data_IF_558147860918
#
_entry.id   IF_558147860918
#
_cell.length_a   1.000
_cell.length_b   1.000
_cell.length_c   1.000
_cell.angle_alpha   90.00
_cell.angle_beta   90.00
_cell.angle_gamma   90.00
#
_symmetry.space_group_name_H-M   'P 1'
#
loop_
_entity.id
_entity.type
_entity.pdbx_description
1 polymer ?
#
# COMPACT_ATOMS: atom_id res chain seq x y z
N UNK A 1 -34.56 -24.14 -14.30
CA UNK A 1 -33.51 -24.07 -13.23
C UNK A 1 -32.58 -25.04 -13.80
N UNK A 2 -32.79 -25.95 -14.52
CA UNK A 2 -31.52 -26.92 -15.52
C UNK A 2 -30.71 -26.41 -16.34
N UNK A 3 -31.11 -25.37 -17.59
CA UNK A 3 -30.97 -24.77 -17.91
C UNK A 3 -29.68 -24.12 -17.98
N UNK A 4 -30.01 -22.80 -16.97
CA UNK A 4 -29.27 -22.33 -16.45
C UNK A 4 -28.20 -22.44 -15.83
N UNK A 5 -28.01 -23.73 -14.94
CA UNK A 5 -26.84 -24.22 -14.26
C UNK A 5 -26.32 -24.65 -15.57
N UNK A 6 -26.69 -25.48 -16.50
CA UNK A 6 -25.59 -26.12 -17.66
C UNK A 6 -24.90 -24.74 -18.08
N UNK A 7 -25.66 -24.06 -18.27
CA UNK A 7 -24.97 -22.25 -19.19
C UNK A 7 -23.94 -22.30 -18.31
N UNK A 8 -24.21 -22.20 -17.10
CA UNK A 8 -23.06 -21.56 -16.53
C UNK A 8 -21.50 -22.63 -15.87
N UNK A 9 -22.01 -23.80 -16.04
CA UNK A 9 -21.15 -25.07 -16.22
C UNK A 9 -20.24 -24.71 -17.48
N UNK A 10 -21.25 -24.85 -18.51
CA UNK A 10 -19.98 -24.95 -19.69
C UNK A 10 -19.32 -23.79 -20.01
N UNK A 11 -19.90 -22.25 -19.49
CA UNK A 11 -19.09 -21.54 -19.34
C UNK A 11 -17.78 -21.34 -18.19
N UNK A 12 -17.90 -21.81 -17.59
CA UNK A 12 -16.88 -21.93 -16.23
C UNK A 12 -15.66 -23.14 -17.28
N UNK A 13 -15.91 -23.94 -18.17
CA UNK A 13 -14.68 -24.76 -18.55
C UNK A 13 -14.23 -24.33 -19.89
N UNK A 14 -15.19 -23.47 -20.15
CA UNK A 14 -14.20 -22.08 -21.11
C UNK A 14 -13.83 -21.03 -21.07
N UNK A 15 -14.05 -20.94 -19.20
CA UNK A 15 -13.22 -19.90 -18.84
C UNK A 15 -11.93 -20.24 -18.51
N UNK A 16 -11.41 -21.85 -18.02
CA UNK A 16 -10.77 -23.07 -17.27
C UNK A 16 -9.70 -22.89 -18.83
N UNK A 17 -10.08 -23.42 -19.93
CA UNK A 17 -9.37 -23.52 -20.82
C UNK A 17 -8.57 -22.36 -21.60
N UNK A 18 -9.28 -21.30 -21.50
CA UNK A 18 -8.86 -20.25 -21.89
C UNK A 18 -7.35 -19.70 -20.97
N UNK A 19 -7.75 -20.05 -19.46
CA UNK A 19 -6.47 -19.71 -18.60
C UNK A 19 -5.49 -20.84 -18.79
N UNK A 20 -5.84 -22.04 -19.13
CA UNK A 20 -5.16 -23.01 -19.11
C UNK A 20 -3.79 -22.43 -20.37
N UNK A 21 -4.71 -21.76 -21.87
CA UNK A 21 -3.99 -21.91 -23.42
C UNK A 21 -3.09 -20.50 -22.78
N UNK A 22 -3.44 -19.63 -22.02
CA UNK A 22 -3.05 -18.48 -21.62
C UNK A 22 -1.45 -18.66 -20.42
N UNK A 23 -1.61 -19.98 -20.00
CA UNK A 23 -0.23 -20.07 -19.04
C UNK A 23 0.45 -21.15 -19.84
N UNK A 24 0.40 -21.81 -21.37
CA UNK A 24 0.98 -22.08 -22.10
C UNK A 24 2.40 -21.01 -22.73
N UNK A 25 2.15 -19.82 -22.63
CA UNK A 25 2.59 -18.05 -22.95
C UNK A 25 3.09 -17.55 -22.29
N UNK A 26 3.08 -17.92 -20.89
CA UNK A 26 3.45 -16.96 -19.93
C UNK A 26 4.38 -18.09 -18.81
N UNK A 27 5.76 -17.43 -18.35
CA UNK A 27 6.53 -18.49 -17.45
C UNK A 27 5.85 -18.85 -16.50
N UNK A 28 6.43 -19.89 -16.41
CA UNK A 28 5.43 -20.24 -15.09
C UNK A 28 6.01 -20.16 -13.75
N UNK A 29 6.03 -20.81 -12.55
CA UNK A 29 6.40 -19.64 -11.06
C UNK A 29 7.67 -20.60 -11.18
N UNK A 30 8.42 -20.06 -10.31
CA UNK A 30 9.98 -21.10 -10.01
C UNK A 30 9.57 -22.04 -9.62
N UNK A 31 10.46 -23.59 -9.76
CA UNK A 31 9.85 -24.79 -9.37
C UNK A 31 9.86 -24.83 -7.64
N UNK A 32 11.31 -24.35 -7.10
CA UNK A 32 11.33 -24.25 -5.84
C UNK A 32 10.22 -24.20 -5.23
N UNK A 33 9.62 -22.32 -5.50
CA UNK A 33 8.43 -22.03 -4.58
C UNK A 33 7.27 -23.19 -4.84
N UNK A 34 7.19 -23.93 -6.24
CA UNK A 34 5.87 -24.86 -6.26
C UNK A 34 6.36 -25.51 -4.98
N UNK A 35 7.12 -26.20 -4.79
CA UNK A 35 7.84 -27.79 -4.56
C UNK A 35 7.23 -27.01 -2.61
N UNK A 36 7.77 -25.72 -2.88
CA UNK A 36 7.62 -25.35 -1.12
C UNK A 36 6.33 -24.83 -0.57
N UNK A 37 5.56 -24.73 -1.22
CA UNK A 37 4.14 -24.06 -1.21
C UNK A 37 3.16 -25.02 -0.35
N UNK A 38 2.71 -25.83 -0.75
CA UNK A 38 1.98 -27.01 0.04
C UNK A 38 2.72 -27.03 1.58
N UNK A 39 4.27 -26.91 1.85
CA UNK A 39 5.06 -26.68 3.25
C UNK A 39 4.30 -25.79 3.65
N UNK A 40 4.69 -24.45 3.33
CA UNK A 40 4.32 -23.20 3.81
C UNK A 40 2.65 -22.84 4.07
N UNK A 41 1.87 -23.54 3.26
CA UNK A 41 0.53 -23.37 3.69
C UNK A 41 0.28 -24.33 4.94
N UNK A 42 0.85 -25.79 4.96
CA UNK A 42 0.84 -26.71 5.96
C UNK A 42 1.30 -26.85 7.47
N UNK A 43 2.64 -26.16 7.22
CA UNK A 43 3.30 -26.06 8.46
C UNK A 43 3.70 -24.48 8.88
N UNK A 44 3.28 -23.50 8.37
CA UNK A 44 3.37 -22.04 9.17
C UNK A 44 2.49 -22.02 10.41
N UNK A 45 2.83 -21.99 11.08
CA UNK A 45 2.13 -22.26 12.82
C UNK A 45 1.38 -20.93 12.86
N UNK A 46 -0.18 -20.87 13.48
CA UNK A 46 -0.77 -19.61 14.00
C UNK A 46 0.04 -18.22 14.45
N UNK A 47 0.96 -18.52 15.02
CA UNK A 47 1.64 -17.63 16.22
C UNK A 47 2.61 -16.29 15.53
N UNK A 48 3.00 -17.45 14.20
CA UNK A 48 3.88 -16.58 12.63
C UNK A 48 2.90 -15.05 12.37
N UNK A 49 1.84 -15.86 11.68
CA UNK A 49 0.87 -14.66 11.42
C UNK A 49 0.17 -13.54 12.86
N UNK A 50 0.07 -14.01 13.83
CA UNK A 50 -0.27 -13.29 14.90
C UNK A 50 0.67 -12.38 15.32
N UNK A 51 1.93 -12.95 15.21
CA UNK A 51 3.33 -11.55 15.68
C UNK A 51 3.40 -10.42 14.42
N UNK A 52 3.71 -11.19 12.72
CA UNK A 52 3.29 -10.40 11.53
C UNK A 52 1.77 -9.53 12.21
N UNK A 53 0.76 -9.85 12.10
CA UNK A 53 -0.46 -8.76 12.28
C UNK A 53 -0.11 -8.05 13.80
N UNK A 54 0.27 -8.32 14.80
CA UNK A 54 0.46 -7.58 16.06
C UNK A 54 1.54 -6.55 15.27
N UNK A 55 2.43 -6.67 15.02
CA UNK A 55 3.50 -5.97 14.20
C UNK A 55 2.96 -4.83 13.43
N UNK A 56 2.42 -5.35 12.41
CA UNK A 56 1.85 -4.57 11.54
C UNK A 56 0.42 -3.39 12.03
N UNK A 57 -0.31 -3.85 12.85
CA UNK A 57 -1.12 -2.92 14.13
C UNK A 57 -0.04 -2.02 14.87
N UNK A 58 0.85 -2.34 15.39
CA UNK A 58 1.13 -1.10 16.04
C UNK A 58 2.53 -0.20 15.23
N UNK A 59 2.43 -0.36 14.25
CA UNK A 59 2.40 0.31 13.03
C UNK A 59 2.01 0.89 12.70
N UNK A 60 0.87 0.68 12.03
CA UNK A 60 -0.33 1.36 11.88
C UNK A 60 -1.04 2.41 12.87
N UNK A 61 -0.74 1.97 14.47
CA UNK A 61 -0.77 3.10 15.31
C UNK A 61 -0.51 4.06 15.27
N UNK A 62 1.10 3.83 14.97
CA UNK A 62 2.10 4.74 14.90
C UNK A 62 1.91 5.88 13.99
N UNK A 63 1.73 5.33 12.63
CA UNK A 63 1.44 5.77 11.90
C UNK A 63 0.36 6.90 11.55
N UNK A 64 -1.14 6.33 11.78
CA UNK A 64 -2.09 6.98 12.39
C UNK A 64 -1.80 8.04 13.09
N UNK A 65 -1.72 8.09 14.43
CA UNK A 65 -0.97 9.45 15.22
C UNK A 65 -0.32 10.00 14.98
N UNK A 66 1.05 9.59 14.60
CA UNK A 66 2.14 10.51 13.57
C UNK A 66 1.76 11.65 12.53
N UNK A 67 1.20 11.17 11.44
CA UNK A 67 -0.09 11.58 10.72
C UNK A 67 -0.52 12.76 10.95
N UNK A 68 -1.24 12.45 12.60
CA UNK A 68 -2.25 13.73 12.95
C UNK A 68 -1.33 14.71 13.09
N UNK A 69 -0.33 15.18 13.18
CA UNK A 69 0.76 16.27 13.37
C UNK A 69 1.55 16.90 12.21
N UNK A 70 0.84 16.29 10.65
CA UNK A 70 1.14 16.88 9.60
C UNK A 70 0.12 17.59 9.02
N UNK A 71 -0.22 19.24 9.02
CA UNK A 71 -1.23 19.49 8.54
C UNK A 71 -1.86 19.24 7.19
N UNK A 72 -0.91 19.17 5.92
CA UNK A 72 -0.68 19.20 5.06
C UNK A 72 -1.32 17.55 4.54
N UNK A 73 -1.37 17.13 5.11
CA UNK A 73 -2.07 15.35 5.06
C UNK A 73 -2.92 14.72 5.90
N UNK A 74 -3.53 14.35 5.58
CA UNK A 74 -5.07 13.89 6.35
C UNK A 74 -5.15 12.20 6.08
N UNK A 75 -5.23 11.79 7.29
CA UNK A 75 -5.75 9.85 7.17
C UNK A 75 -7.01 9.93 7.47
N UNK A 76 -8.11 9.92 6.27
CA UNK A 76 -10.10 10.49 6.66
C UNK A 76 -10.20 8.69 8.19
N UNK A 77 -9.49 7.88 7.52
CA UNK A 77 -9.76 6.47 8.51
C UNK A 77 -8.41 5.66 8.97
N UNK A 78 -8.41 5.07 10.07
CA UNK A 78 -7.72 4.54 10.81
C UNK A 78 -7.37 3.10 9.80
N UNK A 79 -5.83 3.00 8.88
CA UNK A 79 -6.14 1.07 8.27
C UNK A 79 -6.14 0.38 9.40
N UNK A 80 -7.50 -0.80 9.11
CA UNK A 80 -7.66 -1.84 9.64
C UNK A 80 -6.82 -3.23 9.49
N UNK A 81 -6.13 -2.96 8.60
CA UNK A 81 -5.21 -4.22 7.47
C UNK A 81 -4.93 -3.83 6.27
N UNK A 82 -4.13 -4.39 5.94
CA UNK A 82 -2.90 -3.96 4.42
C UNK A 82 -1.87 -4.06 5.51
N UNK A 83 -0.60 -3.00 4.76
CA UNK A 83 0.50 -2.56 5.13
C UNK A 83 0.87 -1.12 4.66
N UNK A 84 0.30 -0.10 4.49
CA UNK A 84 -0.06 0.91 4.09
C UNK A 84 -1.16 1.96 4.16
N UNK A 85 -1.20 3.05 4.45
CA UNK A 85 -2.69 4.26 4.23
C UNK A 85 -2.65 4.55 3.54
N UNK A 86 -3.52 4.86 2.77
CA UNK A 86 -3.96 6.15 1.66
C UNK A 86 -4.45 7.97 2.30
N UNK A 87 -3.30 8.54 2.61
CA UNK A 87 -3.50 10.36 3.36
C UNK A 87 -4.18 11.25 2.05
N UNK A 88 -5.11 12.10 2.49
CA UNK A 88 -5.21 13.03 1.33
C UNK A 88 -4.42 14.26 1.63
N UNK A 89 -3.57 14.60 0.51
CA UNK A 89 -2.91 15.43 0.79
C UNK A 89 -3.36 16.78 0.11
N UNK A 90 -3.46 17.67 1.21
CA UNK A 90 -3.79 19.59 0.89
C UNK A 90 -3.02 20.49 0.68
N UNK A 91 -2.88 20.36 -0.98
CA UNK A 91 -2.22 21.46 -1.37
C UNK A 91 -2.22 23.08 -0.69
N UNK A 92 -3.56 23.31 -0.26
CA UNK A 92 -3.93 24.73 -0.18
C UNK A 92 -3.11 24.81 1.06
N UNK A 93 -2.04 24.51 1.73
CA UNK A 93 -1.41 24.66 3.09
C UNK A 93 0.20 24.48 1.89
N UNK A 94 -0.17 24.21 1.19
CA UNK A 94 1.57 24.28 0.77
C UNK A 94 1.51 25.72 0.05
N UNK A 95 3.11 26.16 -0.27
CA UNK A 95 3.49 26.83 -1.08
C UNK A 95 4.52 26.10 -2.20
N UNK A 96 4.87 26.32 -3.49
CA UNK A 96 5.46 25.74 -4.39
C UNK A 96 5.40 23.94 -4.89
N UNK A 97 4.38 23.40 -4.47
CA UNK A 97 3.95 22.41 -4.35
C UNK A 97 2.81 22.16 -5.72
N UNK A 98 2.69 21.40 -6.80
CA UNK A 98 1.29 22.09 -7.94
C UNK A 98 0.49 20.50 -8.05
N UNK A 99 0.94 19.62 -7.06
CA UNK A 99 0.44 17.65 -6.72
C UNK A 99 0.98 16.98 -6.65
N UNK A 100 0.36 16.09 -6.41
CA UNK A 100 0.87 14.89 -5.27
C UNK A 100 2.40 13.96 -5.82
N UNK A 101 2.26 14.12 -6.99
CA UNK A 101 3.84 13.52 -7.71
C UNK A 101 4.89 14.41 -7.59
N UNK A 102 4.67 16.24 -7.57
CA UNK A 102 5.88 17.12 -7.07
C UNK A 102 6.14 16.61 -6.20
N UNK A 103 4.96 16.98 -4.86
CA UNK A 103 5.07 16.48 -3.40
C UNK A 103 6.00 15.46 -3.10
N UNK A 104 5.99 14.18 -3.86
CA UNK A 104 6.72 13.64 -3.85
C UNK A 104 8.32 13.34 -4.21
N UNK A 105 8.25 13.87 -5.35
CA UNK A 105 9.23 14.16 -6.00
C UNK A 105 10.11 14.77 -5.51
N UNK A 106 9.76 16.21 -4.99
CA UNK A 106 10.69 17.38 -4.06
C UNK A 106 10.76 16.33 -2.47
N UNK A 107 10.17 15.96 -1.92
CA UNK A 107 10.12 15.29 -0.39
C UNK A 107 11.80 14.47 -0.89
N UNK A 108 11.46 13.38 -2.07
CA UNK A 108 12.90 12.72 -2.10
C UNK A 108 13.96 12.60 -2.10
N UNK A 109 13.78 14.20 -2.75
CA UNK A 109 14.68 15.42 -2.82
C UNK A 109 15.89 15.80 -1.95
N UNK A 110 14.95 16.15 -0.66
CA UNK A 110 14.73 17.22 0.04
C UNK A 110 15.47 16.42 1.69
N UNK A 111 14.12 15.24 1.46
CA UNK A 111 14.34 14.33 3.34
C UNK A 111 14.78 13.25 3.25
N UNK A 112 15.05 12.64 1.17
CA UNK A 112 15.66 11.04 1.26
C UNK A 112 14.18 10.26 1.55
N UNK A 113 13.10 11.19 1.53
CA UNK A 113 11.93 10.11 2.18
C UNK A 113 10.93 9.99 0.89
N UNK A 114 10.65 8.44 0.18
CA UNK A 114 10.02 8.33 -1.22
C UNK A 114 8.68 7.56 -0.52
N UNK A 115 7.41 8.66 -1.10
CA UNK A 115 6.18 8.02 -0.60
C UNK A 115 5.45 7.84 -2.69
N UNK A 116 4.72 7.02 -2.00
CA UNK A 116 3.76 6.75 -2.97
C UNK A 116 2.71 7.75 -3.84
N UNK A 117 3.21 8.27 -5.29
CA UNK A 117 1.70 9.44 -5.40
C UNK A 117 0.33 8.63 -5.63
N UNK A 118 -0.38 9.28 -5.27
CA UNK A 118 -1.87 8.08 -5.59
C UNK A 118 -2.30 8.42 -6.81
N UNK A 119 -2.17 9.36 -7.63
CA UNK A 119 -2.07 9.24 -9.29
C UNK A 119 -1.38 7.92 -9.60
N UNK A 120 -0.60 7.15 -9.08
CA UNK A 120 -0.23 5.78 -9.65
C UNK A 120 -1.39 4.74 -9.33
N UNK A 121 -1.84 4.89 -8.84
CA UNK A 121 -2.76 4.16 -8.47
C UNK A 121 -4.48 4.66 -8.68
N UNK A 122 -4.48 6.11 -9.04
CA UNK A 122 -5.95 6.17 -9.79
C UNK A 122 -6.40 7.27 -8.81
N UNK A 123 -5.47 7.99 -8.09
CA UNK A 123 -6.27 9.24 -6.98
C UNK A 123 -5.64 10.21 -6.45
N UNK A 124 -5.67 11.42 -7.33
CA UNK A 124 -5.18 12.89 -7.57
C UNK A 124 -5.33 13.18 -6.23
N UNK A 125 -3.81 13.76 -5.68
CA UNK A 125 -3.74 14.92 -4.46
C UNK A 125 -4.21 13.26 -3.48
N UNK A 126 -3.61 12.46 -3.57
CA UNK A 126 -3.53 11.34 -2.70
C UNK A 126 -2.11 11.12 -2.35
N UNK A 127 -1.85 10.47 -0.95
CA UNK A 127 -0.32 9.32 -0.99
C UNK A 127 -0.37 8.48 -0.57
N UNK A 128 0.54 7.49 -0.97
CA UNK A 128 0.28 6.09 0.18
C UNK A 128 1.53 5.71 0.75
N UNK A 129 1.23 5.96 1.81
CA UNK A 129 2.62 6.07 3.00
C UNK A 129 2.67 4.08 3.06
N UNK A 130 3.58 3.53 3.00
CA UNK A 130 3.58 2.33 3.73
C UNK A 130 4.18 2.64 5.10
N UNK A 131 3.45 1.12 6.32
CA UNK A 131 4.38 0.97 7.59
C UNK A 131 4.92 0.14 7.65
N UNK A 132 4.84 -0.97 6.60
CA UNK A 132 5.54 -2.46 7.01
C UNK A 132 6.56 -1.80 6.77
N UNK A 133 7.56 -1.84 7.82
CA UNK A 133 9.14 -0.98 8.14
C UNK A 133 9.19 -0.70 9.91
N UNK A 134 10.79 -1.12 9.70
CA UNK A 134 10.97 -0.75 10.93
C UNK A 134 10.25 0.50 11.86
N UNK A 135 9.93 0.50 13.17
CA UNK A 135 9.43 1.14 13.65
C UNK A 135 10.28 2.32 13.53
N UNK A 136 10.94 2.61 14.15
CA UNK A 136 12.43 3.51 14.46
C UNK A 136 12.54 4.17 13.11
N UNK A 137 12.32 3.69 11.93
CA UNK A 137 12.29 4.35 10.13
C UNK A 137 11.50 4.59 9.84
N UNK A 138 9.89 4.50 10.38
CA UNK A 138 8.78 5.01 10.07
C UNK A 138 8.68 6.28 10.55
N UNK A 139 8.60 6.46 12.08
CA UNK A 139 8.80 7.58 12.88
C UNK A 139 9.81 8.59 12.34
N UNK A 140 10.99 8.26 11.90
CA UNK A 140 11.92 9.10 11.12
C UNK A 140 11.72 9.24 10.10
N UNK A 141 10.77 8.57 8.81
CA UNK A 141 10.59 9.26 7.89
C UNK A 141 9.06 10.21 8.00
N UNK A 142 8.18 10.02 8.96
CA UNK A 142 7.28 10.23 9.23
C UNK A 142 7.72 12.00 9.82
N UNK A 143 8.35 12.11 10.56
CA UNK A 143 9.00 13.33 11.23
C UNK A 143 10.06 14.13 9.92
N UNK A 144 10.49 13.47 9.01
CA UNK A 144 11.02 13.99 8.00
C UNK A 144 10.07 14.98 6.94
N UNK A 145 8.57 13.98 6.84
CA UNK A 145 7.93 14.72 6.17
C UNK A 145 7.37 15.96 6.81
N UNK A 146 7.08 15.64 7.97
CA UNK A 146 6.59 17.13 9.18
C UNK A 146 7.81 17.99 8.88
N UNK A 147 8.83 17.79 8.66
CA UNK A 147 9.66 19.05 8.76
C UNK A 147 9.95 19.62 7.31
N UNK A 148 9.39 18.76 6.49
CA UNK A 148 9.70 19.27 4.74
C UNK A 148 7.85 19.72 4.81
N UNK A 149 6.87 19.21 5.03
CA UNK A 149 5.58 20.50 5.44
C UNK A 149 6.02 21.91 6.10
N UNK A 150 6.94 21.74 7.22
CA UNK A 150 7.25 22.76 8.19
C UNK A 150 8.20 23.83 6.95
N UNK A 151 8.96 23.49 6.25
CA UNK A 151 9.40 24.34 5.08
C UNK A 151 8.97 24.90 3.86
N UNK A 152 7.75 24.41 3.66
CA UNK A 152 7.10 24.59 2.39
C UNK A 152 5.56 25.06 2.97
N UNK A 153 5.25 25.24 3.90
CA UNK A 153 4.01 25.73 4.81
C UNK A 153 3.72 27.24 4.23
N UNK A 154 2.82 27.41 3.74
CA UNK A 154 1.96 28.77 2.98
C UNK A 154 2.17 29.42 4.43
N UNK A 155 3.23 30.94 4.66
CA UNK A 155 2.76 32.07 5.18
C UNK A 155 1.69 32.65 5.31
N UNK A 156 1.38 32.96 6.68
CA UNK A 156 -0.33 33.55 6.92
C UNK A 156 0.35 35.22 6.62
#
# INVERSE_FOLDING_TARGET
MIHKKFVFFVFFFQIVDSIKGFLNISSDPATFIQGAVPQILEKTEDDFFLKIVNILREAAEICYDRIKEIPCITCPSKPEGSMFVMVKLNLSLLEDIDDDLDFCVKLAKEESVIVLPGVAVGLKNWLRITFAIEPSSLEEGLGRIKAFYQRHAKKQ
#
